data_IF_652262473238
#
_entry.id   IF_652262473238
#
_cell.length_a   1.000
_cell.length_b   1.000
_cell.length_c   1.000
_cell.angle_alpha   90.00
_cell.angle_beta   90.00
_cell.angle_gamma   90.00
#
_symmetry.space_group_name_H-M   'P 1'
#
loop_
_entity.id
_entity.type
_entity.pdbx_description
1 polymer ?
#
# COMPACT_ATOMS: atom_id res chain seq x y z
N UNK A 1 17.43 6.88 19.78
CA UNK A 1 17.14 6.22 19.22
C UNK A 1 16.30 6.53 18.35
N UNK A 2 15.80 6.45 18.27
CA UNK A 2 15.22 6.70 17.54
C UNK A 2 14.24 5.46 17.11
N UNK A 3 13.77 5.55 17.33
CA UNK A 3 13.53 4.61 17.00
C UNK A 3 12.60 4.09 15.95
N UNK A 4 12.53 3.32 15.48
CA UNK A 4 11.53 3.22 14.31
C UNK A 4 10.65 1.83 14.59
N UNK A 5 9.22 2.38 15.01
CA UNK A 5 8.20 1.65 15.04
C UNK A 5 7.92 0.45 14.02
N UNK A 6 8.18 -0.63 14.22
CA UNK A 6 7.70 -1.41 13.31
C UNK A 6 6.20 -1.68 13.17
N UNK A 7 5.80 -1.52 11.81
CA UNK A 7 4.77 -1.88 11.43
C UNK A 7 4.16 -3.41 11.79
N UNK A 8 2.85 -3.62 12.05
CA UNK A 8 2.23 -4.86 13.00
C UNK A 8 0.89 -5.25 11.52
N UNK A 9 0.99 -6.65 11.14
CA UNK A 9 -0.09 -7.00 10.77
C UNK A 9 -1.09 -7.03 11.62
N UNK A 10 -2.85 -8.16 11.09
CA UNK A 10 -3.80 -8.25 12.05
C UNK A 10 -3.01 -9.16 13.29
N UNK A 11 -2.33 -9.93 12.90
CA UNK A 11 -1.78 -10.92 13.91
C UNK A 11 -0.91 -10.30 14.90
N UNK A 12 -0.51 -9.13 14.63
CA UNK A 12 0.24 -9.07 15.80
C UNK A 12 1.80 -8.90 15.40
N UNK A 13 2.22 -9.89 14.36
CA UNK A 13 3.34 -9.53 13.94
C UNK A 13 4.40 -8.18 13.35
N UNK A 14 5.12 -8.01 13.61
CA UNK A 14 6.08 -7.45 13.23
C UNK A 14 6.67 -7.52 11.45
N UNK A 15 6.63 -6.43 10.97
CA UNK A 15 6.56 -6.42 9.55
C UNK A 15 8.17 -6.67 9.41
N UNK A 16 8.97 -7.12 8.83
CA UNK A 16 10.39 -6.59 8.42
C UNK A 16 10.33 -5.76 7.30
N UNK A 17 11.69 -4.84 7.11
CA UNK A 17 12.00 -3.48 6.40
C UNK A 17 11.47 -3.82 5.05
N UNK A 18 11.59 -4.82 4.42
CA UNK A 18 11.48 -5.70 3.48
C UNK A 18 9.66 -5.17 2.98
N UNK A 19 8.77 -5.97 4.03
CA UNK A 19 7.69 -6.04 4.43
C UNK A 19 7.07 -4.79 4.04
N UNK A 20 7.85 -3.70 4.81
CA UNK A 20 7.25 -2.29 5.04
C UNK A 20 7.25 -1.77 4.29
N UNK A 21 8.20 -1.80 3.51
CA UNK A 21 8.57 -1.28 1.85
C UNK A 21 7.53 -1.65 0.92
N UNK A 22 7.12 -2.85 1.03
CA UNK A 22 5.86 -3.07 0.55
C UNK A 22 4.72 -2.36 0.37
N UNK A 23 4.65 -2.36 1.94
CA UNK A 23 2.78 -2.12 2.71
C UNK A 23 3.38 0.15 2.03
N UNK A 24 4.19 0.82 1.72
CA UNK A 24 4.50 1.91 1.80
C UNK A 24 4.33 2.13 -0.18
N UNK A 25 4.91 1.14 -0.51
CA UNK A 25 4.80 1.09 -2.17
C UNK A 25 3.07 0.81 -2.71
N UNK A 26 2.37 -0.01 -1.87
CA UNK A 26 1.15 -0.01 -2.39
C UNK A 26 0.09 1.06 -1.70
N UNK A 27 0.91 1.72 -0.39
CA UNK A 27 -0.02 2.91 -0.03
C UNK A 27 -0.10 3.90 -1.24
N UNK A 28 1.04 4.00 -1.39
CA UNK A 28 1.64 5.51 -2.29
C UNK A 28 1.20 5.08 -3.97
N UNK A 29 0.87 3.92 -4.32
CA UNK A 29 0.45 3.93 -5.50
C UNK A 29 -1.38 3.49 -5.54
N UNK A 30 -2.06 3.70 -4.32
CA UNK A 30 -3.40 3.50 -4.07
C UNK A 30 -3.11 5.53 -3.92
N UNK A 31 -3.10 6.19 -3.22
CA UNK A 31 -2.92 7.32 -3.51
C UNK A 31 -3.06 7.92 -4.42
N UNK A 32 -1.83 7.82 -5.51
CA UNK A 32 -1.63 8.05 -6.72
C UNK A 32 -2.86 8.46 -7.73
N UNK A 33 -3.37 6.76 -7.28
CA UNK A 33 -4.77 6.72 -8.74
C UNK A 33 -5.80 7.20 -7.81
N UNK A 34 -6.32 7.43 -6.59
CA UNK A 34 -7.37 7.90 -5.61
C UNK A 34 -7.37 9.44 -6.27
N UNK A 35 -6.08 10.17 -6.12
CA UNK A 35 -5.78 11.47 -6.10
C UNK A 35 -6.02 11.87 -7.37
N UNK A 36 -5.57 11.17 -8.35
CA UNK A 36 -4.69 11.98 -9.54
C UNK A 36 -5.00 11.23 -10.73
N UNK A 37 -6.32 10.07 -10.54
CA UNK A 37 -6.57 8.97 -11.29
C UNK A 37 -7.20 9.68 -12.39
N UNK A 38 -7.80 10.55 -12.43
CA UNK A 38 -8.69 11.44 -14.07
C UNK A 38 -7.57 12.73 -14.25
N UNK A 39 -6.52 12.64 -13.83
CA UNK A 39 -5.49 13.75 -14.61
C UNK A 39 -4.65 12.89 -15.28
N UNK A 40 -4.41 10.87 -15.23
CA UNK A 40 -3.75 10.41 -16.06
C UNK A 40 -4.15 9.88 -17.16
N UNK A 41 -3.27 9.72 -18.10
CA UNK A 41 -3.42 9.23 -19.91
C UNK A 41 -4.51 7.81 -18.96
N UNK A 42 -5.19 7.75 -19.94
CA UNK A 42 -5.97 6.02 -19.73
C UNK A 42 -5.12 5.21 -19.57
N UNK A 43 -3.73 4.56 -20.45
CA UNK A 43 -2.68 3.68 -20.49
C UNK A 43 -2.23 3.80 -19.02
N UNK A 44 -2.19 4.93 -18.32
CA UNK A 44 -1.36 5.13 -16.96
C UNK A 44 -2.31 4.23 -15.98
N UNK A 45 -3.70 5.32 -15.98
CA UNK A 45 -4.23 4.51 -15.23
C UNK A 45 -4.77 3.48 -15.29
N UNK A 46 -4.85 2.57 -16.20
CA UNK A 46 -5.26 1.18 -16.32
C UNK A 46 -4.41 0.30 -15.79
N UNK A 47 -2.97 0.29 -15.84
CA UNK A 47 -1.33 -0.10 -15.82
C UNK A 47 -1.35 0.08 -14.49
N UNK A 48 -1.69 1.24 -13.84
CA UNK A 48 -1.83 1.49 -12.63
C UNK A 48 -2.88 0.19 -11.45
N UNK A 49 -3.84 0.77 -12.36
CA UNK A 49 -4.76 -0.02 -10.85
C UNK A 49 -4.88 -1.35 -11.40
N UNK A 50 -4.14 -1.88 -12.57
CA UNK A 50 -3.78 -3.63 -12.50
C UNK A 50 -2.18 -4.07 -11.42
N UNK A 51 -1.81 -2.65 -11.29
CA UNK A 51 -0.30 -2.89 -10.41
C UNK A 51 -1.06 -3.01 -9.12
N UNK A 52 -2.40 -2.09 -9.23
CA UNK A 52 -2.70 -1.92 -7.91
C UNK A 52 -3.29 -3.39 -7.13
N UNK A 53 -3.92 -4.14 -8.07
CA UNK A 53 -4.60 -5.45 -7.95
C UNK A 53 -3.38 -6.52 -7.53
N UNK A 54 -2.80 -6.05 -8.34
CA UNK A 54 -1.73 -7.14 -7.71
C UNK A 54 -0.99 -7.22 -6.26
N UNK A 55 -0.60 -6.15 -6.46
CA UNK A 55 0.21 -5.39 -4.86
C UNK A 55 -1.15 -5.97 -3.83
N UNK A 56 -2.20 -5.94 -4.13
CA UNK A 56 -3.25 -6.22 -3.40
C UNK A 56 -3.23 -7.64 -2.43
N UNK A 57 -2.88 -8.46 -3.43
CA UNK A 57 -2.61 -9.72 -3.06
C UNK A 57 -1.41 -10.10 -2.07
N UNK A 58 -0.32 -9.12 -2.16
CA UNK A 58 1.27 -9.31 -1.47
C UNK A 58 0.22 -8.58 0.02
N UNK A 59 -0.23 -7.39 -0.10
CA UNK A 59 -1.07 -7.02 1.32
C UNK A 59 -1.77 -7.84 1.94
N UNK A 60 -2.24 -8.78 1.36
CA UNK A 60 -3.42 -9.95 1.73
C UNK A 60 -2.69 -10.98 2.39
N UNK A 61 -1.45 -11.45 1.68
CA UNK A 61 -0.49 -12.45 2.48
C UNK A 61 0.24 -11.86 2.95
N UNK A 62 0.46 -10.43 3.65
CA UNK A 62 0.63 -10.01 5.02
C UNK A 62 -0.02 -9.78 5.75
N UNK A 63 -1.29 -10.06 5.70
CA UNK A 63 -2.23 -10.27 6.36
C UNK A 63 -2.85 -8.53 6.79
N UNK A 64 -2.54 -7.34 6.44
CA UNK A 64 -2.82 -5.89 6.66
C UNK A 64 -3.94 -5.56 7.32
N UNK A 65 -4.09 -4.70 7.72
CA UNK A 65 -5.34 -3.98 8.11
C UNK A 65 -5.17 -2.98 7.05
N UNK A 66 -6.84 -3.23 6.42
CA UNK A 66 -7.45 -2.22 5.42
C UNK A 66 -7.00 -0.47 6.02
N UNK A 67 -7.33 -0.34 7.36
CA UNK A 67 -6.90 1.12 7.75
C UNK A 67 -5.59 1.46 7.70
N UNK A 68 -4.56 0.38 7.39
CA UNK A 68 -3.30 0.83 7.29
C UNK A 68 -3.06 1.18 6.19
N UNK A 69 -3.81 0.18 5.26
CA UNK A 69 -3.25 0.23 3.85
C UNK A 69 -4.14 1.95 3.51
N UNK A 70 -5.19 2.13 3.43
CA UNK A 70 -5.95 3.06 2.84
C UNK A 70 -6.15 4.60 3.72
N UNK A 71 -4.72 4.85 3.86
CA UNK A 71 -4.63 6.40 4.41
C UNK A 71 -4.69 6.96 3.72
N UNK A 72 -5.95 7.68 3.30
CA UNK A 72 -5.88 8.51 2.32
C UNK A 72 -5.96 10.21 2.79
N UNK A 73 -4.67 10.35 3.85
CA UNK A 73 -4.83 11.32 3.97
C UNK A 73 -5.95 11.98 4.60
N UNK A 74 -6.90 11.68 5.36
CA UNK A 74 -7.86 12.35 5.57
C UNK A 74 -7.21 12.82 6.90
#
# INVERSE_FOLDING_TARGET
MTGHDPMRNLAGDELTECEEELVHTYRHLHRALTMYGEEMAPYQRRNGLKALAAMWQVMNGLDMDPGQLYDVGA
#
